data_IF_177805957720
#
_entry.id   IF_177805957720
#
_cell.length_a   1.000
_cell.length_b   1.000
_cell.length_c   1.000
_cell.angle_alpha   90.00
_cell.angle_beta   90.00
_cell.angle_gamma   90.00
#
_symmetry.space_group_name_H-M   'P 1'
#
loop_
_entity.id
_entity.type
_entity.pdbx_description
1 polymer ?
#
# COMPACT_ATOMS: atom_id res chain seq x y z
N UNK A 1 10.12 -19.78 6.34
CA UNK A 1 9.05 -19.70 5.24
C UNK A 1 7.90 -19.69 5.35
N UNK A 2 7.18 -18.41 4.81
CA UNK A 2 5.89 -18.41 5.01
C UNK A 2 5.15 -19.17 3.86
N UNK A 3 3.97 -19.55 4.45
CA UNK A 3 2.92 -19.85 3.17
C UNK A 3 2.19 -19.12 3.17
N UNK A 4 1.79 -17.95 2.22
CA UNK A 4 0.67 -17.07 1.01
C UNK A 4 -0.69 -17.61 1.43
N UNK A 5 -0.70 -18.53 0.96
CA UNK A 5 -2.13 -18.95 0.98
C UNK A 5 -3.12 -19.86 2.45
N UNK A 6 -2.17 -20.53 3.22
CA UNK A 6 -2.14 -20.77 4.20
C UNK A 6 -2.74 -19.53 5.64
N UNK A 7 -2.16 -18.62 5.07
CA UNK A 7 -2.03 -17.44 6.06
C UNK A 7 -3.77 -16.42 5.67
N UNK A 8 -3.80 -16.46 4.28
CA UNK A 8 -5.04 -16.31 4.05
C UNK A 8 -6.10 -15.88 4.96
N UNK A 9 -6.72 -15.08 5.72
CA UNK A 9 -8.23 -14.60 6.13
C UNK A 9 -8.97 -14.71 5.06
N UNK A 10 -10.30 -15.16 5.76
CA UNK A 10 -11.53 -15.16 5.31
C UNK A 10 -12.06 -14.01 4.56
N UNK A 11 -11.69 -13.23 4.89
CA UNK A 11 -12.00 -11.70 4.62
C UNK A 11 -10.89 -11.15 3.43
N UNK A 12 -10.00 -12.21 2.44
CA UNK A 12 -9.24 -11.75 1.65
C UNK A 12 -10.02 -10.56 0.49
N UNK A 13 -9.29 -10.06 0.27
CA UNK A 13 -9.55 -9.12 -0.60
C UNK A 13 -8.14 -9.25 -2.49
N UNK A 14 -9.04 -9.97 -3.08
CA UNK A 14 -7.97 -9.48 -4.43
C UNK A 14 -7.15 -7.82 -4.63
N UNK A 15 -6.08 -7.90 -4.72
CA UNK A 15 -5.58 -6.37 -5.48
C UNK A 15 -3.78 -6.67 -6.23
N UNK A 16 -3.32 -5.70 -6.12
CA UNK A 16 -1.84 -5.56 -6.79
C UNK A 16 -0.98 -6.71 -6.19
N UNK A 17 -0.32 -7.86 -6.56
CA UNK A 17 0.79 -8.52 -6.37
C UNK A 17 2.22 -7.81 -6.10
N UNK A 18 2.70 -7.77 -4.98
CA UNK A 18 3.90 -7.15 -4.93
C UNK A 18 5.06 -8.53 -4.25
N UNK A 19 6.32 -8.37 -4.43
CA UNK A 19 7.49 -9.41 -3.81
C UNK A 19 7.58 -8.89 -2.44
N UNK A 20 7.59 -9.42 -1.59
CA UNK A 20 8.13 -8.83 -0.11
C UNK A 20 9.37 -9.47 0.16
N UNK A 21 10.05 -9.10 1.42
CA UNK A 21 11.67 -9.10 1.88
C UNK A 21 11.92 -11.15 1.58
N UNK A 22 10.93 -11.58 1.61
CA UNK A 22 10.87 -12.98 1.79
C UNK A 22 11.22 -13.68 0.02
N UNK A 23 11.26 -13.09 -0.20
CA UNK A 23 11.38 -13.15 -1.93
C UNK A 23 9.46 -13.32 -2.58
N UNK A 24 8.67 -13.76 -1.52
CA UNK A 24 7.66 -14.57 -2.25
C UNK A 24 6.66 -13.41 -2.88
N UNK A 25 5.51 -13.91 -3.49
CA UNK A 25 4.38 -13.04 -4.31
C UNK A 25 3.26 -12.44 -3.05
N UNK A 26 3.43 -11.29 -2.79
CA UNK A 26 1.94 -11.12 -1.36
C UNK A 26 1.16 -10.23 -2.03
N UNK A 27 0.01 -10.57 -2.04
CA UNK A 27 -1.24 -9.39 -2.25
C UNK A 27 -2.08 -8.66 -1.43
N UNK A 28 -1.29 -7.13 -1.70
CA UNK A 28 -2.22 -5.93 -1.42
C UNK A 28 -3.51 -5.92 -1.44
N UNK A 29 -4.49 -6.34 -0.26
CA UNK A 29 -5.95 -5.41 -0.88
C UNK A 29 -6.21 -4.16 -1.60
N UNK A 30 -7.36 -3.92 -2.29
CA UNK A 30 -6.53 -2.77 -2.85
C UNK A 30 -8.01 -1.79 -2.48
N UNK A 31 -7.58 -0.23 -1.97
CA UNK A 31 -7.95 0.49 -1.25
C UNK A 31 -9.42 0.80 -2.14
N UNK A 32 -10.53 1.04 -1.21
CA UNK A 32 -11.56 1.55 -1.61
C UNK A 32 -11.59 3.57 -1.88
N UNK A 33 -12.54 3.81 -3.30
CA UNK A 33 -12.49 5.39 -3.17
C UNK A 33 -13.45 5.70 -2.14
N UNK A 34 -13.08 6.69 -1.02
CA UNK A 34 -13.83 7.19 -0.16
C UNK A 34 -14.00 8.89 -0.52
N UNK A 35 -15.39 9.20 -1.15
CA UNK A 35 -15.31 10.95 -1.39
C UNK A 35 -16.19 11.31 0.10
N UNK A 36 -15.93 12.24 0.36
CA UNK A 36 -16.05 13.52 1.15
C UNK A 36 -16.22 15.01 0.95
N UNK A 37 -16.84 16.00 1.63
CA UNK A 37 -16.87 17.47 1.37
C UNK A 37 -15.46 18.02 1.87
N UNK A 38 -14.93 18.93 0.88
CA UNK A 38 -14.11 19.88 1.29
C UNK A 38 -13.87 21.19 1.56
N UNK A 39 -13.77 21.89 1.82
CA UNK A 39 -13.78 23.62 1.55
C UNK A 39 -12.54 23.59 1.02
N UNK A 40 -12.74 24.34 -0.24
CA UNK A 40 -11.60 24.71 -1.65
C UNK A 40 -11.13 26.30 -1.08
N UNK A 41 -10.25 26.88 -1.22
CA UNK A 41 -9.76 28.29 -0.92
C UNK A 41 -10.64 29.00 -1.06
N UNK A 42 -11.61 29.20 -1.96
CA UNK A 42 -12.84 30.48 -2.01
C UNK A 42 -13.68 29.87 -0.32
N UNK A 43 -13.68 29.05 0.38
CA UNK A 43 -14.11 28.60 1.15
C UNK A 43 -15.63 28.04 0.84
N UNK A 44 -15.94 27.56 -0.59
CA UNK A 44 -17.16 26.93 -1.02
C UNK A 44 -16.93 24.95 -0.36
N UNK A 45 -18.06 24.54 -0.69
CA UNK A 45 -17.86 23.11 -0.47
C UNK A 45 -17.62 22.29 -2.07
N UNK A 46 -16.82 21.71 -2.03
CA UNK A 46 -15.75 21.14 -3.11
C UNK A 46 -15.97 19.37 -2.64
N UNK A 47 -15.78 18.39 -3.46
CA UNK A 47 -15.65 17.10 -3.34
C UNK A 47 -14.54 16.97 -3.48
N UNK A 48 -13.66 16.29 -2.22
CA UNK A 48 -12.21 15.19 -1.57
C UNK A 48 -12.56 14.37 -2.13
N UNK A 49 -11.20 13.22 -1.85
CA UNK A 49 -11.55 11.88 -1.83
C UNK A 49 -10.19 11.28 -2.49
N UNK A 50 -9.93 9.95 -1.49
CA UNK A 50 -8.71 9.53 -1.72
C UNK A 50 -9.03 7.75 -1.20
N UNK A 51 -7.52 7.18 -1.56
CA UNK A 51 -7.65 5.81 -0.56
C UNK A 51 -8.20 5.16 0.42
N UNK A 52 -9.21 4.77 0.45
CA UNK A 52 -9.76 4.20 2.01
C UNK A 52 -9.58 3.25 2.47
N UNK A 53 -8.64 3.10 3.79
CA UNK A 53 -8.93 1.17 3.95
C UNK A 53 -9.49 1.52 5.86
N UNK A 54 -10.24 2.53 5.97
CA UNK A 54 -10.70 2.65 7.42
C UNK A 54 -9.64 3.78 7.82
N UNK A 55 -10.23 4.37 9.05
CA UNK A 55 -9.55 5.63 9.89
C UNK A 55 -7.94 5.56 10.44
N UNK A 56 -7.48 4.25 10.65
CA UNK A 56 -6.00 4.27 10.82
C UNK A 56 -5.49 4.73 9.46
N UNK A 57 -5.64 3.55 8.62
CA UNK A 57 -4.92 3.95 7.04
C UNK A 57 -5.17 5.38 6.34
N UNK A 58 -6.42 6.20 6.72
CA UNK A 58 -6.74 7.33 6.27
C UNK A 58 -5.80 8.34 7.20
N UNK A 59 -5.36 8.45 8.24
CA UNK A 59 -4.71 9.16 9.16
C UNK A 59 -3.49 9.12 9.07
N UNK A 60 -2.90 7.50 8.10
CA UNK A 60 -1.22 7.88 7.73
C UNK A 60 -1.17 8.27 6.78
N UNK A 61 -2.21 8.21 5.78
CA UNK A 61 -2.58 8.65 4.24
C UNK A 61 -1.91 10.35 4.29
N UNK A 62 -2.48 10.86 5.35
CA UNK A 62 -2.58 12.63 5.71
C UNK A 62 -1.07 12.61 6.34
N UNK A 63 -0.97 11.94 7.28
CA UNK A 63 0.52 11.66 7.93
C UNK A 63 1.56 12.05 7.02
N UNK A 64 1.29 10.95 5.87
CA UNK A 64 1.98 10.69 4.73
C UNK A 64 2.44 11.74 3.57
N UNK A 65 1.37 12.67 3.67
CA UNK A 65 1.06 13.65 2.93
C UNK A 65 1.96 14.87 3.84
N UNK A 66 1.58 15.23 4.55
CA UNK A 66 2.21 16.10 5.76
C UNK A 66 3.88 15.88 5.78
N UNK A 67 4.42 14.72 5.67
CA UNK A 67 5.70 14.43 5.81
C UNK A 67 6.50 15.19 5.25
N UNK A 68 7.60 15.87 5.70
CA UNK A 68 8.68 16.13 4.32
C UNK A 68 9.44 15.38 3.96
N UNK A 69 9.69 15.95 2.43
CA UNK A 69 10.04 15.02 1.63
C UNK A 69 11.40 14.64 2.08
N UNK A 70 11.97 15.58 2.93
CA UNK A 70 13.19 15.13 2.98
C UNK A 70 13.34 14.09 4.17
N UNK A 71 12.68 14.35 5.28
CA UNK A 71 12.54 13.31 6.35
C UNK A 71 12.02 11.44 5.66
N UNK A 72 13.12 10.74 5.35
CA UNK A 72 13.22 9.65 4.60
C UNK A 72 12.91 8.74 5.59
N UNK A 73 13.44 9.04 7.22
CA UNK A 73 12.97 8.02 8.00
C UNK A 73 11.50 7.97 8.42
N UNK A 74 11.19 9.05 8.82
CA UNK A 74 9.71 9.10 8.96
C UNK A 74 8.57 9.31 7.92
N UNK A 75 8.82 9.34 6.76
CA UNK A 75 8.00 8.41 5.66
C UNK A 75 7.99 7.21 5.57
N UNK A 76 9.50 6.24 5.74
CA UNK A 76 9.30 4.94 5.59
C UNK A 76 8.48 4.70 6.68
N UNK A 77 8.87 5.04 8.41
CA UNK A 77 8.11 4.92 9.04
C UNK A 77 6.48 4.63 8.47
N UNK A 78 5.73 5.78 8.11
CA UNK A 78 4.37 5.91 7.88
C UNK A 78 3.94 4.61 7.03
N UNK A 79 5.45 4.28 5.82
CA UNK A 79 4.97 3.78 4.73
C UNK A 79 4.95 2.00 5.09
N UNK A 80 5.87 1.41 6.09
CA UNK A 80 6.00 0.43 7.07
C UNK A 80 4.76 0.22 7.75
N UNK A 81 4.20 1.12 8.46
CA UNK A 81 3.02 0.86 9.20
C UNK A 81 1.76 0.82 8.40
N UNK A 82 1.49 1.48 6.84
CA UNK A 82 0.19 1.39 6.30
C UNK A 82 0.91 0.16 5.69
N UNK A 83 1.59 -0.56 5.18
CA UNK A 83 1.92 -2.10 4.70
C UNK A 83 1.78 -2.86 5.33
N UNK A 84 2.40 -2.54 6.62
CA UNK A 84 1.86 -3.93 7.46
C UNK A 84 0.15 -3.24 7.79
N UNK A 85 -0.81 -2.75 7.91
CA UNK A 85 -1.74 -2.45 8.04
C UNK A 85 -3.06 -3.46 6.94
N UNK A 86 -1.96 -3.12 5.33
CA UNK A 86 -2.72 -3.87 4.47
C UNK A 86 -2.76 -5.15 4.57
N UNK A 87 -1.56 -5.63 5.18
CA UNK A 87 -1.34 -7.14 4.72
C UNK A 87 -2.22 -7.83 6.06
N UNK A 88 -2.31 -7.22 6.99
CA UNK A 88 -2.97 -7.80 8.27
C UNK A 88 -4.09 -8.10 7.74
N UNK A 89 -4.69 -6.86 6.82
CA UNK A 89 -6.03 -7.23 6.90
C UNK A 89 -6.50 -8.59 5.74
N UNK A 90 -5.47 -8.87 4.65
CA UNK A 90 -5.60 -9.98 3.61
C UNK A 90 -4.89 -11.28 4.78
N UNK A 91 -4.31 -11.55 5.77
CA UNK A 91 -3.45 -12.14 5.81
C UNK A 91 -3.75 -12.30 7.61
N UNK A 92 -3.91 -13.41 8.38
CA UNK A 92 -2.51 -13.80 9.62
C UNK A 92 -1.83 -13.59 9.95
N UNK A 93 -0.78 -12.83 10.73
CA UNK A 93 0.66 -12.36 10.50
C UNK A 93 0.81 -12.19 11.94
N UNK A 94 1.93 -12.57 12.59
CA UNK A 94 2.35 -12.37 13.62
C UNK A 94 3.54 -11.02 13.54
N UNK A 95 3.90 -10.38 14.60
CA UNK A 95 4.59 -9.34 14.63
C UNK A 95 6.26 -10.05 14.25
N UNK A 96 6.66 -11.40 14.29
CA UNK A 96 7.66 -11.73 13.59
C UNK A 96 7.52 -12.06 12.03
N UNK A 97 6.54 -12.39 11.19
CA UNK A 97 6.29 -12.43 10.05
C UNK A 97 6.24 -10.81 9.08
N UNK A 98 5.90 -10.21 10.02
CA UNK A 98 5.62 -8.82 9.42
C UNK A 98 7.85 -8.10 9.58
N UNK A 99 8.22 -8.77 10.15
CA UNK A 99 9.64 -8.74 10.54
C UNK A 99 10.56 -8.61 9.38
N UNK A 100 10.04 -10.47 8.74
CA UNK A 100 10.30 -10.85 7.73
C UNK A 100 10.34 -10.28 6.13
N UNK A 101 8.98 -9.84 6.14
CA UNK A 101 8.41 -9.77 4.81
C UNK A 101 8.72 -8.37 4.95
N UNK A 102 8.56 -7.25 5.71
CA UNK A 102 8.57 -5.51 5.62
C UNK A 102 10.24 -5.26 6.15
N UNK A 103 10.87 -5.76 5.07
CA UNK A 103 12.78 -5.59 5.26
C UNK A 103 13.08 -4.47 4.48
N UNK A 104 14.20 -3.45 4.97
CA UNK A 104 15.42 -2.73 4.24
C UNK A 104 15.92 -3.08 4.58
N UNK A 105 16.85 -3.53 3.49
CA UNK A 105 18.23 -4.13 2.98
C UNK A 105 18.90 -3.38 2.57
N UNK A 106 20.29 -2.55 2.82
CA UNK A 106 21.03 -1.95 2.16
C UNK A 106 22.10 -2.77 0.98
N UNK A 107 22.04 -4.11 1.56
CA UNK A 107 22.86 -5.53 0.96
C UNK A 107 22.25 -5.84 -0.58
N UNK A 108 21.01 -5.53 -0.45
CA UNK A 108 20.09 -6.20 -0.82
C UNK A 108 19.79 -5.30 -2.34
N UNK A 109 20.35 -5.31 -4.31
CA UNK A 109 20.09 -4.86 -4.63
C UNK A 109 18.84 -4.31 -5.32
N UNK A 110 17.69 -4.90 -5.03
CA UNK A 110 15.97 -5.40 -5.31
C UNK A 110 15.41 -4.40 -3.59
N UNK A 111 16.10 -4.09 -2.96
CA UNK A 111 15.34 -3.27 -1.75
C UNK A 111 14.45 -2.42 -2.51
N UNK A 112 15.65 -1.13 -2.95
CA UNK A 112 14.93 0.08 -3.46
C UNK A 112 13.73 -0.19 -4.72
N UNK A 113 13.82 -0.99 -5.69
CA UNK A 113 12.71 -1.20 -6.52
C UNK A 113 11.67 -2.13 -5.89
N UNK A 114 11.51 -3.13 -4.58
CA UNK A 114 10.65 -3.57 -3.90
C UNK A 114 9.94 -2.70 -3.01
N UNK A 115 10.25 -1.42 -2.60
CA UNK A 115 10.26 -0.91 -1.57
C UNK A 115 9.27 0.33 -2.72
N UNK A 116 9.24 0.79 -4.12
CA UNK A 116 8.95 1.50 -5.17
C UNK A 116 7.25 0.83 -5.53
N UNK A 117 7.13 -0.65 -5.89
CA UNK A 117 6.36 -1.24 -6.35
C UNK A 117 5.06 -1.56 -5.10
N UNK A 118 5.95 -1.53 -3.71
CA UNK A 118 5.26 -1.47 -2.49
C UNK A 118 4.22 -0.17 -2.38
N UNK A 119 5.10 0.60 -2.58
CA UNK A 119 4.50 2.30 -2.34
C UNK A 119 3.61 2.92 -3.50
N UNK A 120 3.67 2.21 -4.81
CA UNK A 120 2.64 2.26 -5.93
C UNK A 120 1.09 1.74 -5.39
N UNK A 121 1.63 0.28 -4.84
CA UNK A 121 0.07 -0.78 -4.79
C UNK A 121 -0.70 -0.05 -3.25
N UNK A 122 0.44 0.15 -2.56
CA UNK A 122 -0.34 0.85 -1.19
C UNK A 122 -1.17 2.29 -1.59
N UNK A 123 -0.66 3.01 -2.44
CA UNK A 123 -1.18 4.51 -2.74
C UNK A 123 -2.25 4.53 -3.83
N UNK A 124 -2.18 3.16 -4.31
CA UNK A 124 -3.91 2.78 -5.27
C UNK A 124 -3.15 3.86 -6.74
N UNK A 125 -1.88 3.53 -6.74
CA UNK A 125 -1.07 4.41 -7.89
C UNK A 125 -0.22 2.97 -8.86
N UNK A 126 -0.66 1.67 -8.44
CA UNK A 126 -0.10 0.74 -9.21
C UNK A 126 -0.68 0.36 -10.45
N UNK A 127 0.40 0.73 -11.67
CA UNK A 127 0.72 0.81 -13.19
C UNK A 127 -0.85 -0.18 -13.53
N UNK A 128 -1.72 0.64 -14.18
CA UNK A 128 -2.60 0.24 -15.33
C UNK A 128 -2.45 -0.90 -15.92
N UNK A 129 -2.79 -2.19 -15.60
CA UNK A 129 -2.47 -3.10 -16.77
C UNK A 129 -2.59 -2.26 -18.50
N UNK A 130 -1.68 -2.76 -19.41
CA UNK A 130 -1.24 -2.04 -20.41
C UNK A 130 -2.80 -2.30 -21.11
N UNK A 131 -3.66 -2.17 -21.46
CA UNK A 131 -4.83 -2.46 -22.46
C UNK A 131 -4.07 -2.63 -24.07
N UNK A 132 -3.58 -3.94 -24.06
CA UNK A 132 -3.34 -4.20 -25.66
C UNK A 132 -4.96 -5.12 -25.37
N UNK A 133 -5.79 -4.28 -25.83
CA UNK A 133 -7.01 -4.29 -26.59
C UNK A 133 -6.41 -4.26 -28.12
N UNK A 134 -6.23 -4.89 -28.69
CA UNK A 134 -6.57 -4.56 -30.02
C UNK A 134 -7.52 -4.34 -30.92
N UNK A 135 -7.63 -2.74 -31.08
CA UNK A 135 -8.20 -2.71 -32.11
C UNK A 135 -8.01 -2.58 -33.32
N UNK A 136 -8.19 -3.90 -33.93
CA UNK A 136 -8.39 -4.13 -35.58
C UNK A 136 -9.91 -3.90 -35.83
N UNK A 137 -9.61 -2.91 -37.04
CA UNK A 137 -10.95 -2.12 -37.90
C UNK A 137 -11.53 -3.53 -38.40
#
# INVERSE_FOLDING_TARGET
MLDERTLRRPTFTPGPEVVLGDGQTWTLPRPSLRLFPVRDADGRIAVGGGPSFGAEYEALMDDLAACDADDATSRLTIQFRMTALLLARNYHLADRDLRELLIVDAEDPHCRERWRTINQAMTGRAPKPSADGSAAP
#
